data_IF_279558913573
#
_entry.id   IF_279558913573
#
_cell.length_a   1.000
_cell.length_b   1.000
_cell.length_c   1.000
_cell.angle_alpha   90.00
_cell.angle_beta   90.00
_cell.angle_gamma   90.00
#
_symmetry.space_group_name_H-M   'P 1'
#
loop_
_entity.id
_entity.type
_entity.pdbx_description
1 polymer ?
#
# COMPACT_ATOMS: atom_id res chain seq x y z
N UNK A 1 -70.57 2.92 65.91
CA UNK A 1 -70.95 3.21 64.62
C UNK A 1 -70.09 4.60 64.16
N UNK A 2 -69.81 4.37 62.84
CA UNK A 2 -69.39 3.74 61.45
C UNK A 2 -68.22 4.32 61.08
N UNK A 3 -67.83 2.97 60.04
CA UNK A 3 -66.68 3.12 59.68
C UNK A 3 -66.54 4.05 58.69
N UNK A 4 -65.12 4.72 57.98
CA UNK A 4 -64.57 4.81 56.59
C UNK A 4 -63.44 4.38 56.67
N UNK A 5 -63.42 3.28 56.12
CA UNK A 5 -61.58 3.07 55.20
C UNK A 5 -61.28 4.08 54.29
N UNK A 6 -59.99 4.60 54.20
CA UNK A 6 -59.50 5.21 52.83
C UNK A 6 -57.91 4.69 52.82
N UNK A 7 -57.77 3.40 52.41
CA UNK A 7 -56.77 2.65 51.80
C UNK A 7 -56.92 3.73 50.40
N UNK A 8 -55.52 4.43 50.68
CA UNK A 8 -54.47 5.17 49.05
C UNK A 8 -53.58 4.52 49.28
N UNK A 9 -53.28 2.94 48.95
CA UNK A 9 -51.69 2.59 48.42
C UNK A 9 -51.53 3.54 47.51
N UNK A 10 -51.03 4.45 47.19
CA UNK A 10 -50.22 4.94 46.02
C UNK A 10 -48.81 4.26 46.46
N UNK A 11 -48.51 3.17 46.01
CA UNK A 11 -47.35 2.85 45.83
C UNK A 11 -46.12 3.29 45.22
N UNK A 12 -44.98 3.54 46.22
CA UNK A 12 -44.17 4.28 45.47
C UNK A 12 -43.16 3.70 44.45
N UNK A 13 -43.63 2.82 43.79
CA UNK A 13 -42.68 1.85 42.78
C UNK A 13 -41.29 2.90 42.88
N UNK A 14 -40.84 2.18 43.86
CA UNK A 14 -38.85 2.55 43.44
C UNK A 14 -38.59 2.14 42.53
N UNK A 15 -39.03 2.60 41.12
CA UNK A 15 -37.93 2.24 39.67
C UNK A 15 -36.41 2.55 40.48
N UNK A 16 -35.71 1.59 40.18
CA UNK A 16 -34.15 1.38 40.61
C UNK A 16 -33.58 1.50 38.92
N UNK A 17 -33.90 2.38 38.65
CA UNK A 17 -32.86 2.90 37.26
C UNK A 17 -31.60 3.84 37.57
N UNK A 18 -30.70 2.92 38.06
CA UNK A 18 -29.48 3.68 38.19
C UNK A 18 -28.41 2.81 37.37
N UNK A 19 -27.68 3.89 36.88
CA UNK A 19 -26.44 3.33 36.31
C UNK A 19 -25.61 3.25 37.46
N UNK A 20 -25.10 1.97 37.94
CA UNK A 20 -24.03 1.46 38.23
C UNK A 20 -22.41 2.70 38.41
N UNK A 21 -22.58 3.34 39.17
CA UNK A 21 -21.27 4.62 39.27
C UNK A 21 -20.69 3.85 40.86
N UNK A 22 -19.83 3.42 40.83
CA UNK A 22 -19.40 3.04 42.06
C UNK A 22 -19.73 1.75 42.74
N UNK A 23 -20.02 0.78 41.91
CA UNK A 23 -20.86 -0.71 42.23
C UNK A 23 -20.17 -1.76 42.41
N UNK A 24 -19.89 -2.53 42.95
CA UNK A 24 -18.63 -3.77 43.06
C UNK A 24 -19.30 -4.68 42.52
N UNK A 25 -20.76 -5.19 41.75
CA UNK A 25 -21.22 -6.34 40.58
C UNK A 25 -22.03 -5.46 39.92
N UNK A 26 -21.60 -4.57 39.13
CA UNK A 26 -22.36 -4.01 37.76
C UNK A 26 -23.08 -5.39 36.50
N UNK A 27 -23.90 -5.38 36.14
CA UNK A 27 -24.93 -6.29 35.51
C UNK A 27 -25.56 -5.36 34.07
N UNK A 28 -24.44 -4.23 33.79
CA UNK A 28 -24.61 -2.99 32.72
C UNK A 28 -26.00 -2.25 32.23
N UNK A 29 -25.87 -0.87 32.92
CA UNK A 29 -26.70 -0.15 32.84
C UNK A 29 -26.36 1.23 32.46
N UNK A 30 -25.68 1.61 31.41
CA UNK A 30 -24.96 2.67 30.69
C UNK A 30 -25.76 2.89 29.26
N UNK A 31 -27.02 4.16 28.94
CA UNK A 31 -26.75 4.46 27.65
C UNK A 31 -26.91 5.38 27.44
N UNK A 32 -25.79 5.88 26.50
CA UNK A 32 -25.77 7.49 25.98
C UNK A 32 -26.24 7.62 24.33
N UNK A 33 -27.71 8.52 24.42
CA UNK A 33 -28.17 8.66 23.17
C UNK A 33 -27.57 10.16 22.98
N UNK A 34 -26.41 10.09 21.97
CA UNK A 34 -25.49 10.82 22.05
C UNK A 34 -23.96 10.59 21.68
N UNK A 35 -23.36 11.76 21.50
CA UNK A 35 -21.84 11.35 21.94
C UNK A 35 -21.44 10.87 23.16
N UNK A 36 -20.15 10.70 23.52
CA UNK A 36 -19.23 10.10 24.36
C UNK A 36 -17.89 11.12 24.26
N UNK A 37 -17.85 12.43 24.83
CA UNK A 37 -16.96 12.87 25.22
C UNK A 37 -15.54 12.31 25.67
N UNK A 38 -14.29 12.20 25.20
CA UNK A 38 -13.44 11.53 26.70
C UNK A 38 -12.37 12.57 25.86
N UNK A 39 -11.43 12.41 27.25
CA UNK A 39 -9.92 13.23 27.10
C UNK A 39 -9.14 13.20 25.89
N UNK A 40 -8.74 13.69 25.42
CA UNK A 40 -7.68 13.90 24.08
C UNK A 40 -6.59 15.27 24.47
N UNK A 41 -5.59 14.23 24.62
CA UNK A 41 -3.96 14.98 24.27
C UNK A 41 -3.22 14.34 23.58
N UNK A 42 -2.77 15.61 23.47
CA UNK A 42 -1.50 15.79 22.02
C UNK A 42 0.11 16.07 23.23
N UNK A 43 0.82 14.69 22.31
CA UNK A 43 2.12 14.87 23.38
C UNK A 43 3.12 15.11 22.21
N UNK A 44 3.95 15.57 22.62
CA UNK A 44 5.16 16.11 21.44
C UNK A 44 6.38 16.07 22.65
N UNK A 45 6.68 15.51 23.46
CA UNK A 45 7.82 14.96 24.20
C UNK A 45 8.36 13.41 23.84
N UNK A 46 9.42 13.01 23.51
CA UNK A 46 9.91 11.98 23.16
C UNK A 46 10.02 11.13 24.66
N UNK A 47 9.14 11.58 25.93
CA UNK A 47 9.39 10.85 26.71
C UNK A 47 8.19 11.37 27.93
N UNK A 48 6.80 10.34 27.92
CA UNK A 48 5.75 10.67 28.55
C UNK A 48 5.27 9.37 29.41
N UNK A 49 5.09 10.41 30.89
CA UNK A 49 3.86 9.18 31.70
C UNK A 49 2.42 9.63 31.66
N UNK A 50 2.25 8.01 30.81
CA UNK A 50 0.69 8.25 30.35
C UNK A 50 -0.54 8.03 31.70
N UNK A 51 -1.03 9.34 32.29
CA UNK A 51 -1.68 9.73 32.92
C UNK A 51 -3.04 8.77 33.87
N UNK A 52 -3.06 8.44 34.83
CA UNK A 52 -4.52 7.99 35.27
C UNK A 52 -5.92 8.89 34.33
N UNK A 53 -5.65 9.81 34.11
CA UNK A 53 -6.55 10.92 33.38
C UNK A 53 -6.67 10.96 32.04
N UNK A 54 -5.56 10.25 31.12
CA UNK A 54 -5.56 10.13 29.91
C UNK A 54 -6.62 9.36 29.24
N UNK A 55 -7.42 8.95 28.18
CA UNK A 55 -8.16 8.29 27.64
C UNK A 55 -7.51 8.31 26.30
N UNK A 56 -7.49 9.32 25.46
CA UNK A 56 -6.95 9.44 23.88
C UNK A 56 -6.18 10.24 23.96
N UNK A 57 -4.56 9.87 23.38
CA UNK A 57 -3.33 10.33 23.17
C UNK A 57 -2.68 10.33 21.81
N UNK A 58 -2.61 11.19 21.21
CA UNK A 58 -1.84 11.22 20.40
C UNK A 58 -0.35 11.86 20.26
N UNK A 59 0.33 10.97 19.21
CA UNK A 59 1.94 11.60 19.63
C UNK A 59 2.00 12.29 18.14
N UNK A 60 2.80 13.64 18.55
CA UNK A 60 3.14 14.38 16.96
C UNK A 60 4.46 15.02 17.46
N UNK A 61 5.68 14.13 17.66
CA UNK A 61 7.05 14.60 17.77
C UNK A 61 7.47 14.38 16.28
N UNK A 62 8.85 14.93 16.73
CA UNK A 62 9.84 14.41 15.70
C UNK A 62 10.67 13.59 15.67
N UNK A 63 10.91 12.83 16.37
CA UNK A 63 12.15 12.00 17.20
C UNK A 63 10.84 10.61 17.80
N UNK A 64 11.51 9.33 17.69
CA UNK A 64 10.97 8.62 18.85
C UNK A 64 11.36 8.83 20.07
N UNK A 65 9.82 8.25 19.91
CA UNK A 65 9.23 8.48 21.66
C UNK A 65 9.05 7.27 22.55
N UNK A 66 8.97 7.00 24.02
CA UNK A 66 8.40 6.30 24.60
C UNK A 66 7.37 6.75 25.56
N UNK A 67 6.57 5.95 25.67
CA UNK A 67 5.15 6.01 26.50
C UNK A 67 5.53 5.18 27.29
N UNK A 68 5.16 5.42 28.66
CA UNK A 68 4.92 4.44 30.08
C UNK A 68 3.93 4.54 30.29
N UNK A 69 3.31 3.26 30.36
CA UNK A 69 2.13 3.21 31.36
C UNK A 69 1.90 3.00 32.67
N UNK A 70 1.18 3.56 33.20
CA UNK A 70 0.78 3.73 34.75
C UNK A 70 1.57 2.68 35.67
N UNK A 71 1.92 2.58 36.73
CA UNK A 71 2.06 1.74 37.46
C UNK A 71 0.71 0.77 38.33
N UNK A 72 1.11 -0.16 38.03
CA UNK A 72 -0.59 -1.33 38.23
C UNK A 72 0.15 -1.99 39.76
N UNK A 73 -0.92 -1.34 40.83
CA UNK A 73 -0.83 -1.88 42.34
C UNK A 73 -2.14 -2.50 42.90
N UNK A 74 -1.77 -2.24 43.98
CA UNK A 74 -3.69 -2.90 44.61
C UNK A 74 -4.22 -1.76 44.69
N UNK A 75 -5.72 -1.88 45.07
CA UNK A 75 -6.79 -0.21 45.60
C UNK A 75 -6.68 0.80 44.68
N UNK A 76 -6.23 1.62 44.98
CA UNK A 76 -6.50 2.96 44.01
C UNK A 76 -5.47 2.93 42.99
N UNK A 77 -4.44 2.18 42.69
CA UNK A 77 -3.38 2.00 41.40
C UNK A 77 -3.81 0.79 41.07
N UNK A 78 -5.01 -0.15 41.53
CA UNK A 78 -5.14 -1.24 40.43
C UNK A 78 -5.91 -1.24 38.85
N UNK A 79 -6.02 0.09 38.56
CA UNK A 79 -6.37 0.67 36.79
C UNK A 79 -7.61 -0.27 36.06
N UNK A 80 -7.92 -1.37 36.78
CA UNK A 80 -8.40 -2.35 36.13
C UNK A 80 -9.84 -1.96 35.22
N UNK A 81 -9.71 -2.56 33.68
CA UNK A 81 -10.66 -1.80 32.97
C UNK A 81 -10.42 -0.69 32.29
N UNK A 82 -9.13 -0.18 32.81
CA UNK A 82 -9.11 0.83 32.19
C UNK A 82 -8.43 0.87 31.00
N UNK A 83 -9.05 2.32 30.02
CA UNK A 83 -8.61 2.01 28.56
C UNK A 83 -8.05 2.99 28.03
N UNK A 84 -6.52 2.97 27.31
CA UNK A 84 -5.98 4.12 26.79
C UNK A 84 -6.15 3.63 24.93
N UNK A 85 -5.38 4.92 24.44
CA UNK A 85 -6.18 5.08 23.11
C UNK A 85 -4.87 5.53 22.47
N UNK A 86 -3.95 4.87 21.62
CA UNK A 86 -2.55 5.61 21.96
C UNK A 86 -2.81 5.61 20.25
N UNK A 87 -2.65 7.23 19.25
CA UNK A 87 -2.39 7.32 18.02
C UNK A 87 -0.99 7.78 17.59
N UNK A 88 -0.54 6.86 17.02
CA UNK A 88 0.71 7.67 16.43
C UNK A 88 0.63 8.59 14.77
N UNK A 89 1.00 9.67 14.80
CA UNK A 89 0.54 10.71 13.84
C UNK A 89 1.79 11.59 13.19
N UNK A 90 2.68 11.16 14.33
CA UNK A 90 4.39 11.65 13.90
C UNK A 90 4.83 10.91 12.58
N UNK A 91 5.91 11.06 12.29
CA UNK A 91 7.17 10.77 11.27
C UNK A 91 7.96 9.44 12.07
N UNK A 92 7.76 9.18 13.47
CA UNK A 92 8.91 8.61 14.18
C UNK A 92 8.15 7.61 15.00
N UNK A 93 8.57 6.24 15.65
CA UNK A 93 7.78 5.28 16.26
C UNK A 93 7.77 5.58 18.14
N UNK A 94 6.47 5.37 18.31
CA UNK A 94 6.73 5.08 20.08
C UNK A 94 6.98 4.24 20.10
N UNK A 95 7.58 3.56 21.37
CA UNK A 95 7.62 2.79 22.24
C UNK A 95 6.80 2.90 23.37
N UNK A 96 5.67 2.13 23.57
CA UNK A 96 5.05 1.73 24.54
C UNK A 96 5.63 0.52 25.46
N UNK A 97 5.70 1.23 26.74
CA UNK A 97 6.06 0.24 27.72
C UNK A 97 5.77 0.13 29.04
N UNK A 98 5.55 -1.29 29.99
CA UNK A 98 4.76 -1.04 31.03
C UNK A 98 6.03 -0.64 31.82
N UNK A 99 5.25 0.11 33.10
CA UNK A 99 6.19 0.50 34.47
C UNK A 99 6.55 -0.78 35.10
N UNK A 100 7.98 -0.36 35.99
CA UNK A 100 7.77 -0.97 37.62
C UNK A 100 8.03 -2.62 37.20
N UNK A 101 8.48 -3.32 35.64
CA UNK A 101 8.23 -4.65 35.52
C UNK A 101 6.99 -5.47 35.22
N UNK A 102 6.07 -4.40 35.45
CA UNK A 102 4.88 -4.85 34.66
C UNK A 102 5.61 -5.05 33.29
N UNK A 103 3.91 -6.00 32.47
CA UNK A 103 4.09 -6.77 31.22
C UNK A 103 3.54 -6.21 30.27
N UNK A 104 3.34 -6.31 28.70
CA UNK A 104 2.06 -6.25 28.18
C UNK A 104 1.55 -7.50 27.39
N UNK A 105 0.32 -7.99 27.92
CA UNK A 105 0.18 -9.65 26.97
C UNK A 105 -0.30 -8.91 25.40
N UNK A 106 0.75 -9.25 24.55
CA UNK A 106 0.29 -9.07 23.49
C UNK A 106 -0.54 -10.83 22.50
N UNK A 107 0.27 -11.89 23.20
CA UNK A 107 0.00 -13.11 22.94
C UNK A 107 0.07 -13.94 24.47
N UNK A 108 0.58 -15.32 24.07
CA UNK A 108 0.90 -15.83 25.52
C UNK A 108 1.85 -15.59 25.89
N UNK A 109 2.82 -14.73 25.11
CA UNK A 109 4.15 -14.47 26.00
C UNK A 109 4.54 -13.07 26.27
N UNK A 110 4.43 -12.79 27.44
CA UNK A 110 4.23 -11.17 28.02
C UNK A 110 5.51 -10.53 27.88
N UNK A 111 5.31 -9.17 27.13
CA UNK A 111 6.74 -8.65 26.96
C UNK A 111 6.97 -7.19 27.29
N UNK A 112 7.92 -6.50 28.01
CA UNK A 112 7.74 -5.08 28.27
C UNK A 112 7.53 -4.34 27.90
N UNK A 113 7.79 -3.99 26.49
CA UNK A 113 7.38 -3.16 25.52
C UNK A 113 6.58 -3.93 23.77
N UNK A 114 5.59 -2.06 23.52
CA UNK A 114 5.45 -2.46 21.66
C UNK A 114 5.86 -1.39 21.35
N UNK A 115 5.90 -1.64 19.93
CA UNK A 115 6.14 -0.61 19.02
C UNK A 115 5.20 -0.10 18.26
N UNK A 116 4.79 0.97 18.41
CA UNK A 116 3.17 2.09 17.67
C UNK A 116 4.37 2.57 16.30
N UNK A 117 4.36 1.90 14.92
CA UNK A 117 4.54 3.15 13.97
C UNK A 117 4.37 4.17 13.54
N UNK A 118 4.86 5.22 12.89
CA UNK A 118 4.39 6.12 12.26
C UNK A 118 2.93 5.50 11.60
N UNK A 119 2.13 6.19 11.95
CA UNK A 119 0.76 6.24 11.32
C UNK A 119 -0.23 5.15 12.00
N UNK A 120 0.53 4.21 13.04
CA UNK A 120 -0.30 3.57 13.38
C UNK A 120 -1.11 3.64 14.63
N UNK A 121 -2.08 2.94 15.60
CA UNK A 121 -2.60 3.26 16.60
C UNK A 121 -2.69 1.75 17.33
N UNK A 122 -2.73 1.76 18.66
CA UNK A 122 -2.49 0.81 19.73
C UNK A 122 -3.76 1.02 20.89
N UNK A 123 -4.62 0.53 21.43
CA UNK A 123 -5.01 0.09 22.36
C UNK A 123 -4.31 -0.39 23.65
N UNK A 124 -4.78 -0.53 25.02
CA UNK A 124 -4.46 -1.04 25.40
C UNK A 124 -5.48 -1.10 27.08
N UNK A 125 -5.67 -2.37 27.83
CA UNK A 125 -6.42 -1.99 28.92
C UNK A 125 -5.72 -2.85 30.03
N UNK A 126 -5.93 -2.50 30.92
CA UNK A 126 -5.45 -2.85 32.61
C UNK A 126 -6.35 -4.16 32.90
N UNK A 127 -6.02 -5.46 32.86
CA UNK A 127 -6.87 -6.95 33.00
C UNK A 127 -6.84 -7.47 34.35
N UNK A 128 -6.32 -6.40 35.77
CA UNK A 128 -6.72 -7.14 36.80
C UNK A 128 -5.29 -7.99 37.13
N UNK A 129 -5.01 -8.58 36.12
CA UNK A 129 -3.91 -8.98 36.51
C UNK A 129 -2.75 -8.33 37.78
N UNK A 130 -1.67 -9.13 38.61
CA UNK A 130 -0.93 -8.06 39.11
C UNK A 130 0.35 -8.71 38.93
N UNK A 131 1.05 -9.88 38.56
CA UNK A 131 1.92 -10.31 37.93
C UNK A 131 1.72 -10.76 36.09
N UNK A 132 2.79 -11.01 35.46
CA UNK A 132 3.04 -11.62 34.08
C UNK A 132 1.78 -11.17 32.82
N UNK A 133 1.72 -10.22 32.66
CA UNK A 133 0.97 -9.59 31.95
C UNK A 133 -0.25 -8.74 32.21
N UNK A 134 0.34 -7.43 32.89
CA UNK A 134 -0.79 -6.51 33.67
C UNK A 134 -1.43 -5.58 32.48
N UNK A 135 -1.45 -5.47 31.34
CA UNK A 135 -1.93 -4.55 30.38
C UNK A 135 -1.77 -5.49 29.11
N UNK A 136 -3.35 -5.75 28.77
CA UNK A 136 -3.92 -6.45 27.69
C UNK A 136 -3.70 -5.54 26.10
N UNK A 137 -2.68 -5.76 25.74
CA UNK A 137 -2.63 -5.11 24.05
C UNK A 137 -4.31 -5.26 23.27
N UNK A 138 -5.13 -4.66 23.72
CA UNK A 138 -6.80 -5.12 23.05
C UNK A 138 -6.91 -4.97 21.59
N UNK A 139 -6.28 -3.80 21.08
CA UNK A 139 -6.60 -3.66 19.73
C UNK A 139 -5.47 -2.49 19.46
N UNK A 140 -4.62 -3.09 17.94
CA UNK A 140 -3.54 -2.57 17.56
C UNK A 140 -4.53 -2.59 15.95
N UNK A 141 -4.09 -1.23 15.17
CA UNK A 141 -4.06 -1.32 13.72
C UNK A 141 -2.61 -0.43 13.21
N UNK A 142 -2.03 -1.41 12.94
CA UNK A 142 -0.82 -0.78 12.20
C UNK A 142 -1.44 -0.55 10.44
N UNK A 143 -0.13 0.56 10.13
CA UNK A 143 -0.35 1.22 8.88
C UNK A 143 -0.42 -0.11 7.78
N UNK A 144 -1.77 -0.22 7.08
CA UNK A 144 -1.80 -1.08 6.77
C UNK A 144 -0.26 -1.18 5.41
N UNK A 145 -0.14 -2.22 5.96
CA UNK A 145 1.29 -2.61 5.18
C UNK A 145 0.82 -2.81 3.70
N UNK A 146 1.17 -2.45 2.39
CA UNK A 146 0.58 -2.94 1.48
C UNK A 146 1.77 -3.96 1.46
N UNK A 147 1.39 -5.17 1.37
CA UNK A 147 2.26 -6.07 0.80
C UNK A 147 2.68 -6.31 -0.72
N UNK A 148 2.43 -4.94 -1.42
CA UNK A 148 2.60 -5.08 -3.13
C UNK A 148 2.84 -3.73 -2.80
N UNK A 149 4.58 -3.19 -3.79
CA UNK A 149 5.33 -2.29 -4.13
C UNK A 149 4.54 -1.87 -5.85
N UNK A 150 4.15 -1.02 -6.24
CA UNK A 150 4.04 -0.87 -7.46
C UNK A 150 4.66 0.67 -8.17
N UNK A 151 5.03 0.27 -9.47
CA UNK A 151 5.46 1.31 -10.30
C UNK A 151 4.86 1.35 -11.71
N UNK A 152 4.22 2.81 -11.91
CA UNK A 152 3.95 2.62 -13.48
C UNK A 152 4.43 3.64 -14.04
N UNK A 153 4.88 3.76 -15.41
CA UNK A 153 4.73 4.53 -16.46
C UNK A 153 4.68 4.60 -17.73
N UNK A 154 4.44 5.33 -18.18
CA UNK A 154 4.26 5.24 -20.09
C UNK A 154 5.25 5.81 -20.59
N UNK A 155 6.47 4.83 -21.70
CA UNK A 155 7.26 5.09 -21.95
C UNK A 155 7.13 5.29 -24.10
N UNK A 156 7.68 5.67 -24.51
CA UNK A 156 7.58 5.90 -25.83
C UNK A 156 8.03 4.79 -26.76
N UNK A 157 7.23 4.21 -27.58
CA UNK A 157 7.72 3.62 -28.35
C UNK A 157 8.37 4.38 -29.99
N UNK A 158 9.74 4.16 -30.09
CA UNK A 158 9.96 4.93 -31.62
C UNK A 158 9.28 4.49 -32.91
N UNK A 159 9.18 5.09 -33.90
CA UNK A 159 9.04 4.89 -35.38
C UNK A 159 9.27 3.53 -35.71
N UNK A 160 9.07 2.64 -36.39
CA UNK A 160 9.20 1.36 -37.14
C UNK A 160 11.10 1.73 -38.13
N UNK A 161 11.79 1.33 -38.62
CA UNK A 161 12.83 0.87 -39.60
C UNK A 161 12.41 1.28 -40.94
N UNK A 162 11.17 0.64 -40.65
CA UNK A 162 10.69 0.78 -42.41
C UNK A 162 8.96 1.68 -42.77
N UNK A 163 9.00 2.29 -41.38
CA UNK A 163 7.95 3.03 -41.83
C UNK A 163 7.65 4.21 -42.43
N UNK A 164 6.71 4.90 -42.85
CA UNK A 164 6.66 6.03 -43.89
C UNK A 164 7.57 7.06 -43.22
N UNK A 165 7.37 7.39 -42.13
CA UNK A 165 8.44 8.25 -41.11
C UNK A 165 9.31 7.49 -40.79
N UNK A 166 10.37 6.39 -40.94
CA UNK A 166 10.86 5.79 -40.58
C UNK A 166 12.39 6.19 -39.16
N UNK A 167 12.38 5.35 -38.25
CA UNK A 167 13.60 5.75 -37.69
C UNK A 167 14.66 4.69 -37.52
N UNK A 168 15.80 4.75 -38.35
CA UNK A 168 16.77 3.59 -37.49
C UNK A 168 16.88 3.08 -36.47
N UNK A 169 17.26 1.96 -36.80
CA UNK A 169 17.85 1.03 -35.37
C UNK A 169 18.89 1.61 -34.82
N UNK A 170 18.75 0.82 -33.81
CA UNK A 170 20.19 1.52 -32.76
C UNK A 170 20.73 0.99 -31.42
N UNK A 171 21.99 1.07 -31.58
CA UNK A 171 22.54 0.02 -30.11
C UNK A 171 23.55 0.93 -29.13
N UNK A 172 22.71 1.56 -28.03
CA UNK A 172 22.93 2.54 -26.95
C UNK A 172 21.83 3.83 -27.11
N UNK A 173 22.51 4.64 -26.29
CA UNK A 173 21.90 5.85 -25.90
C UNK A 173 22.01 6.74 -26.73
N UNK A 174 22.37 6.59 -28.22
CA UNK A 174 22.29 7.80 -29.06
C UNK A 174 21.25 8.81 -30.25
N UNK A 175 20.11 8.22 -29.36
CA UNK A 175 18.94 8.99 -30.22
C UNK A 175 17.59 9.04 -28.47
N UNK A 176 17.64 10.48 -27.72
CA UNK A 176 17.15 10.66 -26.95
C UNK A 176 15.54 11.13 -27.21
N UNK A 177 15.11 11.53 -28.37
CA UNK A 177 14.27 12.38 -28.49
C UNK A 177 13.01 11.23 -28.20
N UNK A 178 13.60 9.91 -28.28
CA UNK A 178 11.91 8.99 -27.52
C UNK A 178 12.46 8.57 -26.07
N UNK A 179 13.27 9.38 -25.31
CA UNK A 179 13.13 8.88 -23.75
C UNK A 179 11.92 9.20 -23.11
N UNK A 180 11.71 9.19 -21.78
CA UNK A 180 10.39 9.45 -20.91
C UNK A 180 11.08 9.66 -19.75
N UNK A 181 10.17 10.34 -19.02
CA UNK A 181 9.99 10.82 -17.53
C UNK A 181 10.78 11.74 -17.45
N UNK A 182 10.94 12.15 -16.00
CA UNK A 182 11.66 13.70 -15.61
C UNK A 182 12.62 13.44 -14.24
N UNK A 183 13.92 13.88 -15.00
CA UNK A 183 14.90 13.91 -13.73
C UNK A 183 15.83 12.61 -13.27
N UNK A 184 15.43 11.95 -11.75
CA UNK A 184 15.29 10.73 -11.54
C UNK A 184 14.58 9.16 -11.76
N UNK A 185 13.39 10.26 -12.21
CA UNK A 185 12.38 9.06 -13.37
C UNK A 185 12.14 8.48 -14.42
N UNK A 186 13.77 8.97 -14.80
CA UNK A 186 13.65 9.34 -16.94
C UNK A 186 13.89 7.76 -17.17
N UNK A 187 13.26 7.25 -18.30
CA UNK A 187 13.50 6.52 -18.89
C UNK A 187 14.20 6.32 -20.06
N UNK A 188 15.77 5.82 -20.79
CA UNK A 188 16.60 5.56 -21.57
C UNK A 188 15.86 5.15 -22.64
N UNK A 189 15.96 5.36 -24.09
CA UNK A 189 15.86 3.94 -25.15
C UNK A 189 16.99 3.35 -25.45
N UNK A 190 17.53 2.69 -25.00
CA UNK A 190 19.01 2.23 -24.97
C UNK A 190 19.40 1.42 -26.28
N UNK A 191 18.09 0.88 -27.30
CA UNK A 191 18.26 -0.14 -27.60
C UNK A 191 16.98 -0.35 -29.06
N UNK A 192 16.92 -0.14 -29.44
CA UNK A 192 15.89 -0.57 -31.25
C UNK A 192 16.62 -1.48 -31.94
N UNK A 193 15.98 -2.76 -31.98
CA UNK A 193 15.86 -3.23 -33.22
C UNK A 193 14.21 -4.01 -34.09
N UNK A 194 14.26 -3.22 -35.23
CA UNK A 194 13.01 -3.47 -36.30
C UNK A 194 12.97 -4.82 -36.88
N UNK A 195 11.78 -6.13 -37.11
CA UNK A 195 11.70 -6.64 -38.30
C UNK A 195 10.69 -6.44 -38.72
N UNK A 196 10.90 -6.13 -40.12
CA UNK A 196 9.61 -5.79 -40.83
C UNK A 196 8.64 -7.19 -41.19
N UNK A 197 7.24 -6.95 -41.32
CA UNK A 197 6.29 -7.92 -41.62
C UNK A 197 7.05 -8.37 -42.89
N UNK A 198 6.56 -9.75 -42.81
CA UNK A 198 6.66 -10.33 -44.24
C UNK A 198 5.76 -11.79 -44.53
N UNK A 199 5.13 -11.50 -45.43
CA UNK A 199 4.38 -13.18 -46.05
C UNK A 199 4.98 -13.36 -46.93
N UNK A 200 5.02 -14.67 -47.31
CA UNK A 200 5.67 -15.87 -48.45
C UNK A 200 4.64 -16.50 -49.17
N UNK A 201 4.33 -16.29 -50.20
CA UNK A 201 3.58 -17.43 -50.68
C UNK A 201 4.69 -18.34 -52.21
N UNK A 202 4.62 -19.18 -51.79
CA UNK A 202 4.84 -20.58 -52.42
C UNK A 202 4.90 -20.06 -54.14
N UNK A 203 6.10 -19.41 -54.54
CA UNK A 203 6.59 -19.65 -56.25
C UNK A 203 7.78 -20.17 -56.37
N UNK A 204 8.00 -21.36 -55.48
CA UNK A 204 8.66 -22.10 -56.01
C UNK A 204 8.62 -23.67 -56.28
N UNK A 205 8.80 -24.74 -56.95
CA UNK A 205 8.66 -25.86 -57.29
C UNK A 205 9.85 -26.68 -56.10
N UNK A 206 9.95 -27.14 -55.43
CA UNK A 206 8.62 -27.92 -55.26
C UNK A 206 7.52 -27.57 -53.64
N UNK A 207 6.31 -27.66 -53.37
CA UNK A 207 5.67 -26.23 -52.46
C UNK A 207 6.41 -26.90 -51.11
N UNK A 208 6.97 -25.65 -50.88
CA UNK A 208 6.93 -25.90 -49.01
C UNK A 208 6.19 -24.91 -48.35
N UNK A 209 5.54 -25.09 -47.43
CA UNK A 209 4.38 -24.32 -46.60
C UNK A 209 4.94 -22.53 -46.32
N UNK A 210 3.51 -21.75 -46.65
CA UNK A 210 3.51 -20.61 -46.92
C UNK A 210 3.60 -20.20 -45.35
N UNK A 211 4.12 -18.50 -45.27
CA UNK A 211 4.34 -18.55 -43.47
C UNK A 211 3.99 -16.81 -43.64
N UNK A 212 3.67 -16.30 -42.73
CA UNK A 212 3.15 -14.63 -42.35
C UNK A 212 3.88 -14.16 -40.86
N UNK A 213 4.54 -13.28 -41.11
CA UNK A 213 5.01 -12.54 -39.78
C UNK A 213 4.65 -11.24 -39.40
N UNK A 214 4.17 -10.84 -38.36
CA UNK A 214 3.76 -9.43 -38.38
C UNK A 214 5.12 -8.60 -38.19
N UNK A 215 5.14 -7.12 -38.12
CA UNK A 215 6.00 -6.47 -38.05
C UNK A 215 6.47 -6.41 -36.44
N UNK A 216 7.25 -5.89 -35.67
CA UNK A 216 7.88 -6.03 -34.65
C UNK A 216 9.37 -5.29 -33.87
N UNK A 217 9.10 -4.53 -33.01
CA UNK A 217 10.16 -3.92 -32.19
C UNK A 217 10.95 -4.65 -31.49
N UNK A 218 11.89 -5.00 -31.10
CA UNK A 218 12.66 -5.26 -29.76
C UNK A 218 13.32 -3.49 -29.40
N UNK A 219 12.80 -3.44 -28.06
CA UNK A 219 13.42 -2.16 -27.36
C UNK A 219 13.96 -2.59 -25.64
N UNK A 220 15.12 -2.10 -25.46
CA UNK A 220 15.44 -2.33 -24.51
C UNK A 220 15.52 -0.54 -23.97
N UNK A 221 14.43 -0.31 -22.34
CA UNK A 221 14.85 0.72 -21.68
C UNK A 221 15.46 0.90 -20.68
N UNK A 222 16.10 2.07 -20.18
CA UNK A 222 16.83 1.76 -19.18
C UNK A 222 16.24 2.78 -18.39
N UNK A 223 16.23 2.67 -17.00
CA UNK A 223 15.67 3.14 -15.76
C UNK A 223 16.59 4.06 -15.61
N UNK A 224 16.68 5.46 -15.48
CA UNK A 224 17.94 6.08 -15.06
C UNK A 224 17.78 6.06 -13.03
N UNK A 225 16.97 6.12 -12.34
CA UNK A 225 17.04 6.10 -10.97
C UNK A 225 17.76 5.30 -10.67
N UNK A 226 17.48 4.52 -9.60
CA UNK A 226 17.93 3.88 -8.57
C UNK A 226 17.59 2.49 -8.82
N UNK A 227 18.46 1.43 -9.34
CA UNK A 227 17.36 0.21 -9.54
C UNK A 227 16.39 -0.07 -8.74
N UNK A 228 15.38 -0.61 -9.27
CA UNK A 228 14.40 -1.57 -8.56
C UNK A 228 14.51 -2.75 -7.98
N UNK A 229 14.23 -3.23 -7.28
CA UNK A 229 14.49 -4.61 -6.86
C UNK A 229 13.41 -5.89 -7.49
N UNK A 230 13.65 -6.24 -8.45
CA UNK A 230 13.42 -6.81 -9.16
C UNK A 230 12.99 -8.44 -8.85
N UNK A 231 13.18 -9.13 -7.84
CA UNK A 231 12.81 -10.14 -7.00
C UNK A 231 11.20 -10.70 -7.20
N UNK A 232 10.79 -11.28 -7.90
CA UNK A 232 9.28 -11.58 -8.12
C UNK A 232 8.45 -10.13 -8.23
N UNK A 233 9.29 -9.23 -9.53
CA UNK A 233 8.68 -8.49 -10.07
C UNK A 233 8.03 -8.74 -11.50
N UNK A 234 6.87 -8.52 -11.12
CA UNK A 234 5.94 -8.77 -12.41
C UNK A 234 5.26 -7.29 -13.18
N UNK A 235 6.08 -7.71 -14.54
CA UNK A 235 5.65 -6.22 -15.31
C UNK A 235 4.25 -7.10 -16.19
N UNK A 236 3.04 -5.87 -16.33
CA UNK A 236 2.23 -6.01 -17.03
C UNK A 236 2.20 -4.92 -17.81
N UNK A 237 2.40 -4.97 -18.96
CA UNK A 237 2.46 -4.24 -20.47
C UNK A 237 1.27 -3.80 -21.09
N UNK A 238 0.76 -2.58 -21.52
CA UNK A 238 0.23 -2.71 -22.72
C UNK A 238 0.92 -1.58 -23.80
N UNK A 239 0.61 -2.06 -25.16
CA UNK A 239 0.89 -1.06 -25.93
C UNK A 239 -0.38 -0.13 -26.85
N UNK A 240 0.29 0.92 -27.27
CA UNK A 240 -1.05 1.48 -28.05
C UNK A 240 -0.26 2.92 -28.72
N UNK A 241 -1.21 3.63 -29.68
CA UNK A 241 -1.12 4.75 -29.97
C UNK A 241 -1.89 5.83 -30.17
N UNK A 242 -1.40 7.11 -30.60
CA UNK A 242 -2.64 7.82 -30.97
C UNK A 242 -3.00 7.92 -32.20
N UNK A 243 -3.10 6.70 -32.87
CA UNK A 243 -3.73 7.54 -33.85
C UNK A 243 -5.15 7.33 -34.45
N UNK A 244 -5.63 7.83 -35.32
CA UNK A 244 -7.33 7.67 -35.46
C UNK A 244 -7.24 6.24 -36.12
N UNK A 245 -6.62 5.38 -36.19
CA UNK A 245 -6.54 4.28 -36.72
C UNK A 245 -7.05 2.81 -36.10
N UNK A 246 -7.83 1.99 -36.14
CA UNK A 246 -8.19 0.80 -35.48
C UNK A 246 -6.84 -0.04 -34.88
N UNK A 247 -5.64 0.05 -35.16
CA UNK A 247 -4.31 -0.60 -35.23
C UNK A 247 -4.41 -1.08 -33.84
N UNK A 248 -4.17 -2.49 -33.87
CA UNK A 248 -3.89 -3.64 -33.15
C UNK A 248 -2.32 -3.75 -32.51
N UNK A 249 -2.01 -3.37 -31.18
CA UNK A 249 -0.70 -3.52 -30.69
C UNK A 249 -0.54 -5.25 -29.95
N UNK A 250 0.15 -5.89 -29.68
CA UNK A 250 0.71 -7.16 -28.58
C UNK A 250 2.11 -6.56 -28.02
N UNK A 251 2.17 -6.16 -26.76
CA UNK A 251 3.95 -6.31 -25.77
C UNK A 251 4.20 -7.42 -25.22
N UNK A 252 5.13 -7.47 -25.59
CA UNK A 252 5.51 -9.01 -24.56
C UNK A 252 6.83 -8.91 -24.05
N UNK A 253 6.67 -8.96 -22.62
CA UNK A 253 7.73 -8.93 -21.62
C UNK A 253 9.01 -10.47 -22.14
N UNK A 254 10.17 -9.34 -22.16
CA UNK A 254 11.51 -10.38 -22.66
C UNK A 254 12.07 -10.15 -21.51
N UNK A 255 12.97 -9.20 -20.96
CA UNK A 255 13.33 -9.89 -19.27
C UNK A 255 13.28 -8.23 -18.70
N UNK A 256 13.38 -8.28 -17.41
CA UNK A 256 13.76 -7.15 -16.49
C UNK A 256 15.43 -7.49 -15.69
N UNK A 257 16.32 -7.13 -15.75
CA UNK A 257 17.75 -7.01 -14.93
C UNK A 257 18.01 -5.73 -14.48
N UNK A 258 19.13 -5.84 -13.54
CA UNK A 258 20.23 -4.82 -12.87
C UNK A 258 21.24 -5.14 -13.66
N UNK A 259 21.47 -4.04 -14.45
CA UNK A 259 22.40 -4.22 -15.20
C UNK A 259 23.61 -2.81 -14.58
N UNK A 260 24.58 -2.26 -14.52
CA UNK A 260 24.99 -1.80 -13.88
C UNK A 260 24.70 -0.49 -13.40
N UNK A 261 24.34 -1.25 -12.37
CA UNK A 261 23.25 -0.38 -11.39
C UNK A 261 22.10 0.44 -12.06
N UNK A 262 21.74 -0.13 -13.35
CA UNK A 262 20.21 0.60 -13.48
C UNK A 262 19.09 -0.45 -13.93
N UNK A 263 18.16 -0.87 -13.90
CA UNK A 263 16.71 -1.65 -14.24
C UNK A 263 16.66 -1.36 -15.93
N UNK A 264 16.68 -2.64 -16.26
CA UNK A 264 16.68 -2.33 -18.07
C UNK A 264 15.73 -3.14 -18.07
N UNK A 265 14.89 -2.81 -18.88
CA UNK A 265 13.09 -3.42 -19.29
C UNK A 265 13.51 -3.55 -20.63
N UNK A 266 13.88 -4.81 -21.21
CA UNK A 266 13.12 -5.32 -22.90
C UNK A 266 12.24 -6.04 -23.14
N UNK A 267 11.20 -5.44 -23.82
CA UNK A 267 10.29 -5.70 -24.63
C UNK A 267 9.89 -6.22 -26.04
N UNK A 268 9.10 -7.22 -26.49
CA UNK A 268 8.85 -7.21 -27.76
C UNK A 268 7.80 -6.45 -28.32
N UNK A 269 7.61 -5.21 -29.03
CA UNK A 269 6.10 -4.78 -29.60
C UNK A 269 5.74 -5.29 -30.72
N UNK A 270 4.39 -5.48 -31.03
CA UNK A 270 4.62 -6.04 -32.57
C UNK A 270 3.05 -5.68 -33.03
N UNK A 271 2.65 -5.11 -34.01
CA UNK A 271 1.54 -5.24 -34.62
C UNK A 271 0.86 -6.04 -35.45
N UNK A 272 -0.37 -6.83 -34.61
CA UNK A 272 -0.68 -7.88 -34.67
C UNK A 272 -2.16 -8.05 -35.97
N UNK A 273 -2.54 -6.67 -36.15
CA UNK A 273 -3.54 -6.60 -37.37
C UNK A 273 -3.14 -6.37 -38.25
N UNK A 274 -2.26 -5.96 -38.69
CA UNK A 274 -1.19 -5.53 -40.19
C UNK A 274 0.06 -6.56 -40.51
N UNK A 275 -0.32 -7.02 -41.47
CA UNK A 275 0.97 -7.87 -42.03
C UNK A 275 1.14 -7.57 -43.47
N UNK A 276 1.64 -6.44 -43.29
CA UNK A 276 2.32 -5.91 -44.98
C UNK A 276 1.07 -5.65 -45.89
N UNK A 277 1.46 -5.08 -47.38
CA UNK A 277 0.41 -4.52 -48.09
C UNK A 277 0.92 -5.41 -49.36
N UNK A 278 -0.60 -5.48 -50.39
CA UNK A 278 -0.42 -6.14 -51.81
C UNK A 278 1.42 -5.69 -51.97
N UNK A 279 2.12 -6.53 -52.75
CA UNK A 279 3.43 -5.94 -53.15
C UNK A 279 4.36 -4.89 -52.15
N UNK A 280 4.47 -4.63 -50.60
CA UNK A 280 5.31 -3.91 -49.70
C UNK A 280 5.25 -4.77 -48.67
N UNK A 281 6.24 -4.27 -47.73
CA UNK A 281 6.93 -4.58 -46.38
C UNK A 281 6.90 -3.48 -45.24
N UNK A 282 6.72 -2.31 -45.72
CA UNK A 282 5.90 -1.04 -45.21
C UNK A 282 5.52 -1.40 -43.56
N UNK A 283 5.81 -1.84 -42.44
CA UNK A 283 5.47 -1.60 -41.26
C UNK A 283 4.29 -1.02 -40.55
N UNK A 284 3.90 0.22 -41.62
CA UNK A 284 3.36 1.76 -41.30
C UNK A 284 3.05 1.67 -39.65
N UNK A 285 4.37 2.22 -38.80
CA UNK A 285 4.39 2.53 -37.61
C UNK A 285 4.90 4.20 -37.75
N UNK A 286 4.65 4.89 -38.42
CA UNK A 286 5.01 6.44 -38.30
C UNK A 286 4.61 7.35 -37.35
N UNK A 287 3.30 7.17 -36.33
CA UNK A 287 2.79 7.93 -35.29
C UNK A 287 3.40 8.02 -33.87
N UNK A 288 2.96 8.53 -33.19
CA UNK A 288 2.98 8.25 -31.11
C UNK A 288 2.51 7.11 -30.83
N UNK A 289 3.70 6.38 -30.84
CA UNK A 289 3.64 4.89 -29.89
C UNK A 289 3.60 5.31 -28.42
N UNK A 290 3.33 4.45 -27.62
CA UNK A 290 3.44 4.23 -26.39
C UNK A 290 2.85 2.61 -25.39
N UNK A 291 3.90 2.61 -24.61
CA UNK A 291 3.93 1.54 -23.73
C UNK A 291 3.74 1.64 -22.36
N UNK A 292 2.21 1.59 -21.58
CA UNK A 292 2.46 1.28 -20.50
C UNK A 292 2.62 0.30 -19.28
N UNK A 293 3.50 0.04 -18.63
CA UNK A 293 4.30 -0.09 -17.68
C UNK A 293 3.71 0.09 -16.86
N UNK A 294 3.22 -1.30 -15.89
CA UNK A 294 3.24 -1.87 -14.52
C UNK A 294 4.09 -2.63 -14.26
N UNK A 295 4.96 -2.52 -13.20
CA UNK A 295 5.93 -3.11 -12.32
C UNK A 295 5.52 -3.29 -11.34
N UNK A 296 4.60 -4.65 -10.85
CA UNK A 296 4.23 -4.94 -9.38
C UNK A 296 4.92 -5.87 -8.95
N UNK A 297 5.48 -5.96 -7.38
CA UNK A 297 6.02 -7.06 -6.71
C UNK A 297 5.16 -7.24 -5.23
N UNK A 298 5.30 -8.55 -4.78
CA UNK A 298 4.48 -9.06 -3.40
C UNK A 298 5.92 -8.44 -2.58
N UNK A 299 6.04 -7.87 -1.62
CA UNK A 299 7.36 -7.85 -0.47
C UNK A 299 7.24 -9.05 0.87
#
# INVERSE_FOLDING_TARGET
MKRYISILLFGGVFLNAQVGINTTTPNSTLAVNGSLGAGYKQVTATSYNVLATDHYITYNGTSNATFTLPVIGSGTTSYTGRIYKIKNISTSNITLQASSGNTLRIDNTPVSSFVIPLGAYAEVVNNSNTTGGTWDLSFTVLPKPSNVEIYGAQLTIPPHNNASSAVPDWSNHTNTSFDTGTGADTWWVISKTSVSSSFGAVNATPIVTGFTKSSRMTLVYEYQGPAFNITNMYPILTAGNNSSYPDVFTASFVSLANVGGKTRLTVSVARVDFMGTEGGTNSNWAGTFLLNVLLARKY
#
